data_IF_451710176639
#
_entry.id   IF_451710176639
#
_cell.length_a   1.000
_cell.length_b   1.000
_cell.length_c   1.000
_cell.angle_alpha   90.00
_cell.angle_beta   90.00
_cell.angle_gamma   90.00
#
_symmetry.space_group_name_H-M   'P 1'
#
loop_
_entity.id
_entity.type
_entity.pdbx_description
1 polymer ?
#
# COMPACT_ATOMS: atom_id res chain seq x y z
N UNK A 1 -41.95 -3.54 -34.08
CA UNK A 1 -41.15 -3.35 -33.35
C UNK A 1 -42.39 -3.66 -31.66
N UNK A 2 -42.46 -4.50 -31.13
CA UNK A 2 -43.60 -5.82 -30.41
C UNK A 2 -43.95 -4.54 -29.36
N UNK A 3 -44.73 -4.46 -28.92
CA UNK A 3 -45.50 -4.17 -27.52
C UNK A 3 -45.26 -5.00 -26.50
N UNK A 4 -44.94 -6.32 -26.76
CA UNK A 4 -44.15 -7.41 -25.95
C UNK A 4 -42.52 -6.55 -25.42
N UNK A 5 -41.82 -6.06 -25.91
CA UNK A 5 -40.83 -5.33 -25.72
C UNK A 5 -41.07 -4.33 -24.68
N UNK A 6 -41.81 -3.79 -25.04
CA UNK A 6 -41.93 -2.29 -23.80
C UNK A 6 -42.12 -3.11 -22.68
N UNK A 7 -43.13 -3.82 -22.64
CA UNK A 7 -43.08 -4.53 -21.07
C UNK A 7 -42.68 -5.20 -20.30
N UNK A 8 -41.56 -5.48 -20.55
CA UNK A 8 -40.20 -6.10 -20.20
C UNK A 8 -39.46 -5.42 -19.63
N UNK A 9 -39.31 -4.35 -20.15
CA UNK A 9 -38.15 -3.40 -19.55
C UNK A 9 -38.84 -2.33 -18.84
N UNK A 10 -39.91 -2.22 -17.97
CA UNK A 10 -40.87 -1.78 -17.24
C UNK A 10 -41.22 -2.52 -15.58
N UNK A 11 -40.90 -3.79 -15.91
CA UNK A 11 -40.30 -4.97 -14.74
C UNK A 11 -38.98 -4.93 -14.19
N UNK A 12 -38.36 -4.18 -14.55
CA UNK A 12 -37.18 -4.27 -14.02
C UNK A 12 -36.77 -3.29 -13.73
N UNK A 13 -37.18 -2.37 -13.49
CA UNK A 13 -36.63 -0.92 -12.60
C UNK A 13 -37.93 -0.75 -11.49
N UNK A 14 -38.46 -1.84 -10.80
CA UNK A 14 -38.95 -1.60 -9.60
C UNK A 14 -39.02 -2.16 -8.27
N UNK A 15 -37.69 -2.82 -8.62
CA UNK A 15 -36.80 -3.32 -7.28
C UNK A 15 -36.86 -2.14 -6.30
N UNK A 16 -37.53 -1.81 -4.85
CA UNK A 16 -36.42 -0.92 -4.44
C UNK A 16 -35.61 -1.78 -3.67
N UNK A 17 -34.08 -1.00 -4.05
CA UNK A 17 -32.98 -1.38 -4.01
C UNK A 17 -32.93 -0.44 -2.64
N UNK A 18 -33.55 -0.89 -1.47
CA UNK A 18 -33.46 -1.13 0.32
C UNK A 18 -31.93 -1.78 0.73
N UNK A 19 -30.85 -0.68 0.08
CA UNK A 19 -29.84 -0.77 1.37
C UNK A 19 -30.03 -0.28 2.24
N UNK A 20 -29.69 -1.47 3.19
CA UNK A 20 -29.61 -1.69 5.07
C UNK A 20 -28.75 -1.07 4.88
N UNK A 21 -28.32 -0.10 5.25
CA UNK A 21 -27.02 0.24 6.34
C UNK A 21 -26.64 -1.03 6.78
N UNK A 22 -25.84 -1.55 6.73
CA UNK A 22 -24.81 -2.78 7.13
C UNK A 22 -24.39 -1.91 8.11
N UNK A 23 -24.39 -1.52 8.75
CA UNK A 23 -23.78 -1.10 10.16
C UNK A 23 -22.25 -1.94 10.37
N UNK A 24 -20.96 -1.35 9.66
CA UNK A 24 -20.01 -2.12 9.58
C UNK A 24 -19.72 -2.18 11.35
N UNK A 25 -19.64 -4.09 11.43
CA UNK A 25 -19.06 -4.19 12.49
C UNK A 25 -17.79 -3.72 12.73
N UNK A 26 -17.38 -2.85 13.79
CA UNK A 26 -16.23 -2.43 14.04
C UNK A 26 -15.81 -3.62 15.07
N UNK A 27 -15.30 -4.46 13.75
CA UNK A 27 -14.41 -5.07 14.38
C UNK A 27 -13.19 -4.45 15.21
N UNK A 28 -12.99 -4.70 16.61
CA UNK A 28 -12.41 -4.30 17.38
C UNK A 28 -10.88 -4.97 17.00
N UNK A 29 -10.47 -4.88 15.94
CA UNK A 29 -9.49 -5.75 15.24
C UNK A 29 -8.55 -5.58 16.11
N UNK A 30 -7.58 -6.55 16.43
CA UNK A 30 -6.32 -6.51 17.62
C UNK A 30 -5.06 -5.44 16.90
N UNK A 31 -5.31 -4.79 17.11
CA UNK A 31 -4.33 -3.51 16.66
C UNK A 31 -3.02 -4.35 16.25
N UNK A 32 -2.56 -3.44 14.87
CA UNK A 32 -1.55 -4.13 14.40
C UNK A 32 -0.37 -4.04 15.16
N UNK A 33 0.52 -4.79 15.30
CA UNK A 33 2.15 -4.07 15.50
C UNK A 33 2.67 -3.28 14.07
N UNK A 34 3.43 -2.71 14.17
CA UNK A 34 4.23 -1.96 13.21
C UNK A 34 5.57 -2.16 13.28
N UNK A 35 6.72 -2.90 12.56
CA UNK A 35 8.06 -3.05 12.67
C UNK A 35 8.25 -1.86 11.44
N UNK A 36 9.00 -0.88 11.90
CA UNK A 36 9.89 -0.62 10.71
C UNK A 36 11.38 -0.79 11.01
N UNK A 37 11.98 -0.95 9.43
CA UNK A 37 13.60 -1.47 10.16
C UNK A 37 14.40 -0.80 8.82
N UNK A 38 15.01 0.09 9.50
CA UNK A 38 15.78 1.14 8.39
C UNK A 38 17.19 0.42 8.40
N UNK A 39 17.89 0.82 7.23
CA UNK A 39 18.89 0.50 6.91
C UNK A 39 20.19 1.70 6.75
N UNK A 40 20.76 2.05 7.46
CA UNK A 40 22.00 3.51 7.12
C UNK A 40 22.50 2.68 5.84
N UNK A 41 23.03 3.73 5.13
CA UNK A 41 24.18 3.59 4.12
C UNK A 41 23.83 2.44 2.83
N UNK A 42 22.50 1.81 3.06
CA UNK A 42 21.98 0.82 2.14
C UNK A 42 21.25 1.48 0.77
N UNK A 43 22.17 1.28 -0.38
CA UNK A 43 21.48 1.66 -1.84
C UNK A 43 20.85 0.95 -2.32
N UNK A 44 20.33 1.41 -3.70
CA UNK A 44 19.29 0.69 -4.38
C UNK A 44 19.85 -0.72 -4.79
N UNK A 45 20.77 -0.67 -5.09
CA UNK A 45 21.60 -1.93 -5.71
C UNK A 45 22.25 -3.03 -4.96
N UNK A 46 22.05 -2.59 -3.94
CA UNK A 46 23.16 -3.47 -2.52
C UNK A 46 22.38 -4.94 -2.38
N UNK A 47 20.77 -4.83 -2.78
CA UNK A 47 20.49 -5.95 -2.12
C UNK A 47 19.65 -6.73 -3.71
N UNK A 48 19.95 -8.02 -4.06
CA UNK A 48 19.82 -9.20 -4.66
C UNK A 48 18.28 -8.92 -5.30
N UNK A 49 17.48 -8.92 -4.91
CA UNK A 49 15.94 -8.44 -5.35
C UNK A 49 16.04 -7.20 -6.54
N UNK A 50 16.93 -6.30 -5.87
CA UNK A 50 17.06 -5.25 -6.63
C UNK A 50 18.39 -5.37 -7.87
N UNK A 51 19.05 -6.58 -8.37
CA UNK A 51 19.82 -7.14 -9.13
C UNK A 51 21.41 -7.26 -8.91
N UNK A 52 21.71 -6.92 -7.57
CA UNK A 52 22.58 -7.52 -6.90
C UNK A 52 23.31 -8.85 -7.28
N UNK A 53 25.12 -8.91 -7.53
CA UNK A 53 25.10 -10.22 -8.38
C UNK A 53 26.38 -10.88 -7.92
N UNK A 54 26.87 -10.00 -6.71
CA UNK A 54 28.31 -10.45 -6.14
C UNK A 54 27.51 -11.12 -4.74
N UNK A 55 26.92 -10.98 -4.09
CA UNK A 55 26.21 -11.93 -3.21
C UNK A 55 24.41 -11.77 -2.98
N UNK A 56 24.02 -13.14 -1.78
CA UNK A 56 22.51 -12.84 -1.92
C UNK A 56 21.92 -12.54 -0.87
N UNK A 57 20.76 -11.78 -0.71
CA UNK A 57 19.99 -11.30 0.37
C UNK A 57 18.70 -12.41 0.67
N UNK A 58 18.49 -13.62 1.10
CA UNK A 58 17.69 -14.42 0.66
C UNK A 58 16.58 -14.19 1.76
N UNK A 59 16.93 -13.76 2.77
CA UNK A 59 15.79 -12.86 3.63
C UNK A 59 14.51 -11.89 3.47
N UNK A 60 15.70 -11.01 2.66
CA UNK A 60 15.03 -9.57 2.39
C UNK A 60 14.42 -9.95 0.61
N UNK A 61 14.82 -11.08 -0.24
CA UNK A 61 14.69 -11.64 -1.74
C UNK A 61 13.10 -12.43 -1.34
N UNK A 62 12.88 -12.70 0.03
CA UNK A 62 11.43 -13.48 0.62
C UNK A 62 10.47 -12.82 0.67
N UNK A 63 10.87 -11.57 1.51
CA UNK A 63 10.09 -10.57 1.98
C UNK A 63 9.45 -9.25 0.89
N UNK A 64 10.51 -9.26 -0.31
CA UNK A 64 10.08 -8.81 -1.59
C UNK A 64 9.24 -9.28 -2.13
N UNK A 65 9.33 -11.01 -2.25
CA UNK A 65 8.31 -11.56 -2.99
C UNK A 65 6.92 -11.69 -2.31
N UNK A 66 6.67 -11.99 -0.91
CA UNK A 66 5.83 -12.17 0.05
C UNK A 66 4.59 -10.83 0.01
N UNK A 67 5.60 -9.53 -0.13
CA UNK A 67 5.21 -8.32 0.12
C UNK A 67 5.01 -7.57 -1.22
N UNK A 68 4.87 -6.11 -0.87
CA UNK A 68 5.18 -5.26 -1.72
C UNK A 68 6.42 -4.49 -1.96
N UNK A 69 7.29 -4.72 -3.05
CA UNK A 69 8.69 -3.70 -3.13
C UNK A 69 8.41 -2.90 -4.00
N UNK A 70 9.22 -1.66 -3.28
CA UNK A 70 8.68 -0.58 -4.07
C UNK A 70 10.09 -0.23 -4.82
N UNK A 71 10.07 0.61 -6.09
CA UNK A 71 11.32 0.30 -6.99
C UNK A 71 11.83 1.76 -7.04
N UNK A 72 10.95 2.66 -6.47
CA UNK A 72 11.05 4.11 -6.85
C UNK A 72 10.54 4.15 -4.92
N UNK A 73 11.49 4.09 -4.48
CA UNK A 73 11.44 5.51 -2.89
C UNK A 73 12.85 6.03 -2.85
N UNK A 74 12.58 6.95 -2.02
CA UNK A 74 13.82 8.30 -2.09
C UNK A 74 14.12 8.21 -0.61
N UNK A 75 14.81 8.32 0.24
CA UNK A 75 15.23 9.00 1.27
C UNK A 75 14.93 10.69 1.65
N UNK A 76 13.93 10.77 2.60
CA UNK A 76 13.62 11.95 2.62
C UNK A 76 14.82 13.57 2.66
N UNK A 77 16.21 12.54 2.98
CA UNK A 77 17.30 13.65 2.77
C UNK A 77 18.63 12.60 2.19
N UNK A 78 19.84 12.95 2.02
CA UNK A 78 21.24 12.25 1.78
C UNK A 78 22.05 11.91 2.86
N UNK A 79 22.03 12.51 4.15
CA UNK A 79 22.40 12.29 5.34
C UNK A 79 21.46 11.78 6.32
N UNK A 80 22.30 11.46 7.31
CA UNK A 80 21.21 10.50 8.29
C UNK A 80 20.00 10.96 8.88
N UNK A 81 20.71 12.20 9.72
CA UNK A 81 19.77 12.72 10.85
C UNK A 81 18.39 13.52 10.42
N UNK A 82 18.96 14.14 9.09
CA UNK A 82 17.81 14.76 8.20
C UNK A 82 16.82 13.36 7.63
N UNK A 83 17.43 12.59 7.36
CA UNK A 83 16.51 11.49 6.88
C UNK A 83 15.63 10.95 7.72
N UNK A 84 16.02 10.85 8.47
CA UNK A 84 15.37 10.13 10.00
C UNK A 84 14.32 10.91 10.76
N UNK A 85 14.76 12.56 10.64
CA UNK A 85 13.66 13.51 11.08
C UNK A 85 12.55 13.15 9.63
N UNK A 86 12.49 12.97 8.34
CA UNK A 86 11.63 13.42 7.74
C UNK A 86 10.85 12.22 7.94
N UNK A 87 11.60 11.08 8.30
CA UNK A 87 10.69 9.96 8.64
C UNK A 87 10.24 9.40 9.54
N UNK A 88 10.28 10.43 10.90
CA UNK A 88 9.56 10.32 12.06
C UNK A 88 8.50 11.39 11.90
N UNK A 89 8.76 12.78 11.47
CA UNK A 89 8.05 13.49 11.53
C UNK A 89 7.12 13.62 10.39
N UNK A 90 6.97 13.20 9.37
CA UNK A 90 6.42 12.72 8.35
C UNK A 90 6.47 14.45 6.92
N UNK A 91 7.51 14.74 7.53
CA UNK A 91 7.56 16.34 6.85
C UNK A 91 8.88 16.78 6.24
N UNK A 92 8.79 16.84 5.09
CA UNK A 92 10.36 17.76 4.33
C UNK A 92 11.19 18.34 5.17
N UNK A 93 12.75 18.16 4.92
CA UNK A 93 13.80 18.98 5.11
C UNK A 93 13.53 20.79 5.04
N UNK A 94 12.93 21.02 4.35
CA UNK A 94 12.25 22.59 3.83
C UNK A 94 11.27 23.32 4.88
N UNK A 95 10.63 22.04 5.89
CA UNK A 95 9.45 22.68 7.08
C UNK A 95 10.42 23.22 8.09
N UNK A 96 10.34 24.04 8.54
CA UNK A 96 10.89 25.61 9.66
C UNK A 96 9.89 25.10 10.67
#
# INVERSE_FOLDING_TARGET
MNILSLLLASILCSVPLEATPQAAKTSTGTRPNIIIIQADDLGYGDLSCYGQKQFNTPHLDRMATEGVRFTNYYSGSTVCAPSRAALMTGTHTGHA
#
